data_IF_393370879991
#
_entry.id   IF_393370879991
#
_cell.length_a   1.000
_cell.length_b   1.000
_cell.length_c   1.000
_cell.angle_alpha   90.00
_cell.angle_beta   90.00
_cell.angle_gamma   90.00
#
_symmetry.space_group_name_H-M   'P 1'
#
loop_
_entity.id
_entity.type
_entity.pdbx_description
1 polymer ?
#
# COMPACT_ATOMS: atom_id res chain seq x y z
N UNK A 1 1.02 19.79 20.86
CA UNK A 1 -0.24 19.69 21.45
C UNK A 1 0.24 17.76 21.34
N UNK A 2 0.71 16.85 22.27
CA UNK A 2 0.73 15.81 22.17
C UNK A 2 -0.83 14.65 21.35
N UNK A 3 -0.57 14.42 19.99
CA UNK A 3 -1.54 13.60 19.36
C UNK A 3 -1.80 12.28 19.80
N UNK A 4 -3.19 11.67 20.14
CA UNK A 4 -3.00 10.84 20.57
C UNK A 4 -2.81 9.39 19.48
N UNK A 5 -2.95 8.09 20.11
CA UNK A 5 -2.83 6.92 18.84
C UNK A 5 -3.67 6.77 18.36
N UNK A 6 -5.31 6.71 18.83
CA UNK A 6 -6.22 6.65 17.40
C UNK A 6 -6.59 7.72 16.79
N UNK A 7 -6.18 8.83 16.97
CA UNK A 7 -5.49 10.47 15.95
C UNK A 7 -4.94 9.83 14.91
N UNK A 8 -3.32 9.54 15.29
CA UNK A 8 -2.64 8.81 14.60
C UNK A 8 -3.24 7.97 13.71
N UNK A 9 -3.71 6.96 13.92
CA UNK A 9 -4.13 6.03 13.29
C UNK A 9 -5.55 6.53 12.36
N UNK A 10 -5.90 7.08 12.35
CA UNK A 10 -7.09 7.71 11.53
C UNK A 10 -6.47 8.79 10.76
N UNK A 11 -5.68 9.35 10.72
CA UNK A 11 -4.30 10.18 9.74
C UNK A 11 -3.66 9.24 8.90
N UNK A 12 -3.52 8.20 9.53
CA UNK A 12 -2.54 7.48 8.63
C UNK A 12 -3.92 6.42 7.74
N UNK A 13 -4.61 6.20 7.90
CA UNK A 13 -5.48 5.46 7.21
C UNK A 13 -6.13 6.19 6.21
N UNK A 14 -6.73 7.49 6.57
CA UNK A 14 -6.82 8.08 5.50
C UNK A 14 -5.93 8.49 4.51
N UNK A 15 -4.73 8.49 4.63
CA UNK A 15 -3.88 8.59 3.70
C UNK A 15 -3.57 7.61 2.77
N UNK A 16 -3.49 6.66 3.42
CA UNK A 16 -3.09 5.04 3.08
C UNK A 16 -4.91 4.91 1.95
N UNK A 17 -5.77 5.11 2.72
CA UNK A 17 -7.16 5.49 1.50
C UNK A 17 -6.91 5.64 0.71
N UNK A 18 -6.34 7.05 0.64
CA UNK A 18 -5.99 8.18 -0.76
C UNK A 18 -5.37 7.85 -1.41
N UNK A 19 -4.28 6.89 -0.92
CA UNK A 19 -2.79 6.30 -1.77
C UNK A 19 -3.40 4.69 -2.73
N UNK A 20 -4.26 3.93 -1.84
CA UNK A 20 -5.42 3.33 -2.61
C UNK A 20 -6.43 2.97 -3.54
N UNK A 21 -6.41 5.34 -3.78
CA UNK A 21 -7.89 5.33 -4.56
C UNK A 21 -9.30 5.29 -4.19
N UNK A 22 -9.17 5.25 -2.65
CA UNK A 22 -10.57 4.34 -1.94
C UNK A 22 -11.49 5.66 -1.71
N UNK A 23 -12.71 5.69 -1.82
CA UNK A 23 -13.50 6.90 -1.32
C UNK A 23 -13.02 7.62 0.35
N UNK A 24 -12.79 8.35 0.46
CA UNK A 24 -12.25 8.08 2.17
C UNK A 24 -13.24 9.22 3.08
N UNK A 25 -14.54 8.15 3.02
CA UNK A 25 -15.54 8.34 3.93
C UNK A 25 -15.75 7.41 5.22
N UNK A 26 -16.70 7.85 5.96
CA UNK A 26 -16.42 7.40 7.66
C UNK A 26 -17.00 5.97 7.55
N UNK A 27 -17.86 5.43 6.36
CA UNK A 27 -18.07 3.84 6.03
C UNK A 27 -16.34 3.37 6.07
N UNK A 28 -15.70 3.52 5.10
CA UNK A 28 -14.41 3.27 4.29
C UNK A 28 -13.25 3.05 5.77
N UNK A 29 -13.38 3.94 6.60
CA UNK A 29 -12.47 4.36 7.66
C UNK A 29 -13.08 3.68 8.97
N UNK A 30 -14.48 3.48 8.77
CA UNK A 30 -14.75 2.36 9.80
C UNK A 30 -14.24 0.77 9.77
N UNK A 31 -14.28 0.77 8.45
CA UNK A 31 -14.20 -0.98 7.85
C UNK A 31 -12.62 -0.98 7.90
N UNK A 32 -11.76 -0.07 8.29
CA UNK A 32 -10.20 -0.18 7.64
C UNK A 32 -9.98 -0.40 9.11
N UNK A 33 -9.91 0.49 10.32
CA UNK A 33 -9.72 0.58 11.43
C UNK A 33 -10.84 -0.54 12.14
N UNK A 34 -11.43 -1.10 12.09
CA UNK A 34 -12.31 -2.16 12.08
C UNK A 34 -12.87 -1.70 13.83
N UNK A 35 -13.81 -0.35 13.67
CA UNK A 35 -14.44 0.44 14.36
C UNK A 35 -15.63 0.90 14.15
N UNK A 36 -16.73 0.91 15.45
CA UNK A 36 -17.88 1.12 14.87
C UNK A 36 -18.18 2.51 14.65
N UNK A 37 -19.47 3.33 13.74
CA UNK A 37 -19.61 4.03 13.11
C UNK A 37 -19.84 5.42 13.86
N UNK A 38 -20.05 4.90 14.98
CA UNK A 38 -20.14 6.43 16.00
C UNK A 38 -19.00 6.45 16.33
N UNK A 39 -17.65 5.43 16.71
CA UNK A 39 -16.70 5.92 16.99
C UNK A 39 -16.14 6.88 15.97
N UNK A 40 -16.16 6.69 14.77
CA UNK A 40 -15.79 7.26 13.48
C UNK A 40 -16.14 8.53 13.56
N UNK A 41 -17.40 8.68 13.84
CA UNK A 41 -18.24 10.56 13.93
C UNK A 41 -17.55 11.27 14.99
N UNK A 42 -17.06 10.48 15.80
CA UNK A 42 -16.65 11.27 17.49
C UNK A 42 -15.07 11.25 16.87
N UNK A 43 -14.26 10.67 16.08
CA UNK A 43 -12.76 10.94 15.63
C UNK A 43 -13.08 11.59 14.72
N UNK A 44 -13.81 11.84 14.07
CA UNK A 44 -13.96 12.88 12.72
C UNK A 44 -13.64 14.61 13.12
N UNK A 45 -15.14 14.36 14.21
CA UNK A 45 -14.98 15.44 14.81
C UNK A 45 -14.18 15.96 15.73
N UNK A 46 -13.30 15.32 15.98
CA UNK A 46 -12.18 15.77 16.84
C UNK A 46 -11.05 16.16 15.90
N UNK A 47 -10.56 15.42 14.93
CA UNK A 47 -10.04 15.56 13.51
C UNK A 47 -10.07 16.45 13.28
N UNK A 48 -11.17 17.54 13.09
CA UNK A 48 -12.05 18.37 11.87
C UNK A 48 -11.70 19.40 13.11
N UNK A 49 -12.38 19.75 14.61
CA UNK A 49 -12.13 20.34 15.87
C UNK A 49 -10.30 21.29 15.97
N UNK A 50 -9.46 20.16 15.43
CA UNK A 50 -7.80 20.36 15.82
C UNK A 50 -7.23 20.79 14.24
N UNK A 51 -8.27 20.38 13.44
CA UNK A 51 -7.86 21.32 11.99
C UNK A 51 -6.40 20.41 11.50
N UNK A 52 -7.11 19.56 11.46
CA UNK A 52 -5.89 18.01 10.79
C UNK A 52 -7.27 17.67 10.08
N UNK A 53 -7.85 17.98 9.63
CA UNK A 53 -8.85 16.92 8.27
C UNK A 53 -9.64 18.32 7.82
N UNK A 54 -10.28 18.03 6.32
CA UNK A 54 -11.41 18.80 5.88
C UNK A 54 -12.45 17.29 5.91
N UNK A 55 -14.09 18.21 6.04
CA UNK A 55 -14.57 16.94 5.15
C UNK A 55 -16.19 17.94 4.61
N UNK A 56 -15.61 17.28 3.48
CA UNK A 56 -16.61 17.93 2.20
C UNK A 56 -18.51 17.57 2.56
N UNK A 57 -18.96 18.46 1.67
CA UNK A 57 -20.41 18.35 1.63
C UNK A 57 -21.48 17.13 1.45
N UNK A 58 -20.46 16.56 0.83
CA UNK A 58 -20.69 14.94 0.09
C UNK A 58 -20.10 14.00 1.08
N UNK A 59 -19.54 14.13 2.05
CA UNK A 59 -18.98 13.17 3.58
C UNK A 59 -17.16 13.10 2.90
N UNK A 60 -16.84 13.26 2.12
CA UNK A 60 -15.19 13.15 1.52
C UNK A 60 -14.74 14.09 2.51
N UNK A 61 -13.31 12.50 2.86
CA UNK A 61 -12.31 13.55 4.06
C UNK A 61 -11.07 14.03 3.02
N UNK A 62 -10.41 14.55 4.05
CA UNK A 62 -8.86 14.49 3.07
C UNK A 62 -8.54 15.42 4.33
N UNK A 63 -6.44 15.00 4.27
CA UNK A 63 -5.91 15.59 5.51
C UNK A 63 -5.59 17.35 4.83
N UNK A 64 -5.59 17.99 5.84
CA UNK A 64 -5.13 19.77 5.68
C UNK A 64 -3.51 18.89 5.46
N UNK A 65 -2.45 20.44 5.23
CA UNK A 65 -1.15 20.10 5.67
C UNK A 65 -1.10 19.25 6.79
N UNK A 66 -1.38 20.16 8.26
CA UNK A 66 -0.98 19.63 9.13
C UNK A 66 -1.42 18.14 9.31
N UNK A 67 -2.74 17.50 8.85
CA UNK A 67 -2.95 16.39 8.92
C UNK A 67 -2.12 15.20 8.17
N UNK A 68 -1.70 15.75 7.19
CA UNK A 68 -0.69 15.42 5.47
C UNK A 68 0.75 14.81 6.78
N UNK A 69 1.56 16.18 6.93
CA UNK A 69 2.73 15.70 7.82
C UNK A 69 2.72 14.76 8.91
N UNK A 70 1.60 14.63 9.47
CA UNK A 70 1.70 13.73 10.43
C UNK A 70 1.72 11.93 9.78
N UNK A 71 0.49 12.08 9.13
CA UNK A 71 0.38 11.02 8.06
C UNK A 71 1.54 10.54 7.97
N UNK A 72 1.99 11.21 7.13
CA UNK A 72 3.38 11.17 6.23
C UNK A 72 4.71 10.26 7.19
N UNK A 73 4.76 10.98 8.25
CA UNK A 73 5.72 10.81 9.56
C UNK A 73 4.98 8.71 10.06
N UNK A 74 3.99 8.69 10.38
CA UNK A 74 3.54 7.94 10.48
C UNK A 74 3.98 6.69 9.80
N UNK A 75 3.72 6.75 8.79
CA UNK A 75 3.57 6.20 7.33
C UNK A 75 5.51 5.79 6.62
N UNK A 76 6.02 6.42 7.34
CA UNK A 76 7.51 6.44 7.74
C UNK A 76 8.05 5.91 8.50
N UNK A 77 7.36 5.81 9.27
CA UNK A 77 8.10 5.05 10.57
C UNK A 77 7.33 3.27 10.14
N UNK A 78 6.23 3.09 9.98
CA UNK A 78 5.51 1.82 9.53
C UNK A 78 6.30 1.55 8.36
N UNK A 79 6.89 1.87 7.36
CA UNK A 79 7.99 1.66 6.38
C UNK A 79 9.20 1.05 6.91
N UNK A 80 9.93 1.90 7.79
CA UNK A 80 10.93 1.56 8.31
C UNK A 80 10.74 0.25 9.12
N UNK A 81 9.83 0.14 9.89
CA UNK A 81 9.96 -0.70 11.02
C UNK A 81 9.62 -2.10 9.77
N UNK A 82 8.62 -2.16 8.81
CA UNK A 82 8.76 -3.37 7.71
C UNK A 82 10.02 -3.70 6.77
N UNK A 83 10.78 -2.93 6.95
CA UNK A 83 11.61 -2.69 6.53
C UNK A 83 12.73 -3.66 7.27
N UNK A 84 12.48 -3.01 8.51
CA UNK A 84 13.79 -3.62 9.42
C UNK A 84 13.29 -5.30 10.09
N UNK A 85 12.22 -5.60 9.87
CA UNK A 85 11.24 -6.58 10.04
C UNK A 85 11.97 -7.61 8.61
N UNK A 86 11.72 -6.88 7.55
CA UNK A 86 12.26 -8.01 6.21
C UNK A 86 13.63 -8.15 6.07
N UNK A 87 14.37 -6.82 5.92
CA UNK A 87 15.77 -6.81 5.62
C UNK A 87 16.99 -7.24 6.60
N UNK A 88 16.40 -6.82 7.98
CA UNK A 88 17.12 -7.10 9.11
C UNK A 88 17.22 -8.38 9.54
N UNK A 89 15.45 -8.85 9.88
CA UNK A 89 14.84 -10.10 10.92
C UNK A 89 14.65 -11.09 9.69
N UNK A 90 14.56 -11.09 8.35
CA UNK A 90 14.48 -11.90 7.96
C UNK A 90 12.57 -12.56 7.45
N UNK A 91 12.01 -11.58 8.41
CA UNK A 91 10.75 -11.86 8.48
C UNK A 91 9.84 -12.34 6.63
N UNK A 92 9.09 -12.77 6.74
CA UNK A 92 8.55 -13.36 5.15
C UNK A 92 7.42 -11.50 5.08
N UNK A 93 8.13 -11.17 3.74
CA UNK A 93 7.01 -9.76 3.46
C UNK A 93 5.35 -9.95 3.43
N UNK A 94 4.99 -10.98 3.23
CA UNK A 94 3.76 -11.03 3.26
C UNK A 94 3.59 -10.50 5.12
N UNK A 95 4.30 -11.33 5.97
CA UNK A 95 4.51 -10.82 7.12
C UNK A 95 4.15 -9.46 7.66
N UNK A 96 4.81 -8.56 7.12
CA UNK A 96 5.81 -7.63 8.67
C UNK A 96 4.40 -6.47 8.81
N UNK A 97 3.58 -6.22 7.38
CA UNK A 97 2.30 -5.31 7.63
C UNK A 97 1.76 -5.17 8.87
N UNK A 98 0.78 -6.27 9.34
CA UNK A 98 0.55 -6.33 11.11
C UNK A 98 1.28 -6.19 12.09
N UNK A 99 2.61 -6.95 11.70
CA UNK A 99 3.75 -6.67 13.09
C UNK A 99 4.01 -5.11 13.40
N UNK A 100 4.16 -4.20 12.08
CA UNK A 100 4.28 -3.14 12.05
C UNK A 100 3.52 -1.97 12.71
N UNK A 101 2.03 -2.45 12.48
CA UNK A 101 0.89 -1.99 12.84
C UNK A 101 1.01 -2.00 14.35
N UNK A 102 1.87 -3.24 14.89
CA UNK A 102 1.55 -3.54 16.52
C UNK A 102 2.81 -2.24 16.98
N UNK A 103 3.86 -2.43 16.36
CA UNK A 103 5.06 -1.80 16.79
C UNK A 103 5.22 -0.06 16.51
N UNK A 104 4.64 0.26 15.41
CA UNK A 104 5.01 1.76 15.01
C UNK A 104 4.31 2.65 16.48
N UNK A 105 3.67 2.28 17.66
CA UNK A 105 3.36 3.46 18.46
C UNK A 105 3.94 2.67 19.77
N UNK A 106 4.98 1.61 19.85
CA UNK A 106 5.95 1.69 20.35
C UNK A 106 7.06 1.77 20.55
N UNK A 107 7.51 2.34 18.91
CA UNK A 107 9.03 2.85 18.74
C UNK A 107 9.17 4.69 19.02
N UNK A 108 10.26 4.74 19.76
CA UNK A 108 11.16 5.59 20.04
C UNK A 108 11.29 6.59 18.75
N UNK A 109 11.72 7.92 19.36
CA UNK A 109 11.65 9.07 18.23
C UNK A 109 13.90 8.59 17.54
N UNK A 110 14.45 8.02 18.70
CA UNK A 110 15.79 7.94 18.66
C UNK A 110 16.06 6.53 17.88
N UNK A 111 15.09 5.88 18.43
CA UNK A 111 15.61 4.02 17.52
C UNK A 111 14.85 4.40 16.34
N UNK A 112 13.65 5.16 15.71
CA UNK A 112 13.44 5.52 14.32
C UNK A 112 14.34 6.03 13.63
N UNK A 113 15.23 7.27 14.50
CA UNK A 113 16.19 7.72 13.44
C UNK A 113 17.14 6.88 12.93
N UNK A 114 18.00 5.62 13.99
CA UNK A 114 18.94 5.06 13.87
C UNK A 114 18.38 3.89 12.73
N UNK A 115 17.19 3.62 12.62
CA UNK A 115 16.77 2.49 11.85
C UNK A 115 16.80 3.45 10.07
N UNK A 116 16.42 5.04 10.40
CA UNK A 116 16.45 5.60 8.86
C UNK A 116 17.80 5.72 8.46
N UNK A 117 18.78 5.87 9.26
CA UNK A 117 20.74 5.89 9.37
C UNK A 117 20.87 4.27 8.78
N UNK A 118 20.20 3.20 9.35
CA UNK A 118 20.67 2.07 8.96
C UNK A 118 20.24 1.66 7.34
N UNK A 119 18.75 1.59 6.94
CA UNK A 119 18.19 1.53 6.34
C UNK A 119 17.69 2.91 5.00
N UNK A 120 18.59 3.72 5.31
CA UNK A 120 18.28 4.74 4.51
C UNK A 120 17.04 5.74 4.71
N UNK A 121 15.92 6.66 3.40
CA UNK A 121 14.51 7.43 3.93
C UNK A 121 14.47 7.14 2.10
N UNK A 122 13.26 7.22 2.06
CA UNK A 122 12.37 7.77 0.69
C UNK A 122 11.94 6.24 -0.42
N UNK A 123 12.90 5.01 0.00
CA UNK A 123 12.74 3.50 -0.20
C UNK A 123 11.01 3.29 -0.14
N UNK A 124 11.07 2.69 -1.11
CA UNK A 124 9.67 1.81 -0.90
C UNK A 124 9.80 0.93 0.30
N UNK A 125 8.64 0.14 0.66
CA UNK A 125 8.41 -0.55 1.63
C UNK A 125 8.66 -2.07 0.92
N UNK A 126 8.40 -3.53 1.92
CA UNK A 126 8.38 -4.46 1.26
C UNK A 126 7.40 -4.64 0.31
N UNK A 127 6.49 -4.39 0.26
CA UNK A 127 5.24 -4.33 -0.83
C UNK A 127 5.38 -3.48 -1.50
N UNK A 128 6.43 -2.49 -2.17
CA UNK A 128 6.12 -1.90 -3.34
C UNK A 128 6.10 -0.04 -2.64
N UNK A 129 5.28 -0.23 -1.84
CA UNK A 129 4.15 1.28 -1.83
C UNK A 129 5.70 2.37 -1.12
N UNK A 130 5.60 3.37 -1.70
CA UNK A 130 6.19 4.86 -1.01
C UNK A 130 5.14 5.56 -0.08
N UNK A 131 5.77 6.66 0.41
CA UNK A 131 5.52 6.90 1.96
C UNK A 131 4.71 8.15 1.40
N UNK A 132 5.27 8.94 0.31
CA UNK A 132 4.42 10.26 -0.61
C UNK A 132 3.03 9.54 -0.80
N UNK A 133 1.83 10.54 -1.60
CA UNK A 133 1.17 10.15 -2.34
C UNK A 133 1.49 9.59 -3.31
N UNK A 134 1.07 8.40 -3.31
CA UNK A 134 1.21 7.06 -4.04
C UNK A 134 -0.01 6.82 -4.57
N UNK A 135 -0.74 7.55 -4.98
CA UNK A 135 -2.02 7.42 -5.49
C UNK A 135 -1.72 6.85 -6.77
N UNK A 136 -3.15 5.97 -7.42
CA UNK A 136 -3.78 5.23 -8.68
C UNK A 136 -2.98 6.44 -9.85
N UNK A 137 -2.94 7.20 -9.60
CA UNK A 137 -2.48 8.59 -10.77
C UNK A 137 -1.27 8.71 -10.79
N UNK A 138 -0.18 9.01 -9.39
CA UNK A 138 0.85 8.50 -9.54
C UNK A 138 1.76 7.87 -10.11
N UNK A 139 1.34 6.52 -9.24
CA UNK A 139 1.65 5.10 -9.81
C UNK A 139 1.43 5.22 -11.84
N UNK A 140 0.10 5.46 -11.87
CA UNK A 140 0.32 5.68 -13.34
C UNK A 140 1.38 6.79 -14.15
N UNK A 141 1.56 7.51 -13.78
CA UNK A 141 2.36 9.07 -13.72
C UNK A 141 3.82 8.61 -14.15
N UNK A 142 4.48 7.35 -13.45
CA UNK A 142 5.43 6.56 -13.14
C UNK A 142 5.56 5.40 -14.45
N UNK A 143 4.38 5.54 -15.41
CA UNK A 143 4.40 4.52 -16.44
C UNK A 143 4.08 2.99 -15.76
N UNK A 144 3.68 3.07 -15.01
CA UNK A 144 2.85 1.94 -13.88
C UNK A 144 1.11 1.69 -14.25
N UNK A 145 0.98 -0.12 -14.37
CA UNK A 145 -0.39 -0.21 -14.43
C UNK A 145 -0.73 -0.88 -13.44
N UNK A 146 -2.14 -1.14 -13.37
CA UNK A 146 -2.70 -2.41 -12.31
C UNK A 146 -2.56 -3.63 -13.61
N UNK A 147 -2.43 -4.72 -12.84
CA UNK A 147 -2.30 -6.18 -13.47
C UNK A 147 -3.39 -6.98 -14.21
N UNK A 148 -4.27 -6.24 -14.24
CA UNK A 148 -5.95 -6.75 -14.69
C UNK A 148 -5.75 -5.83 -16.25
N UNK A 149 -4.93 -4.57 -15.81
CA UNK A 149 -4.94 -3.78 -17.15
C UNK A 149 -4.07 -3.76 -18.28
N UNK A 150 -3.02 -4.70 -18.08
CA UNK A 150 -1.79 -5.14 -19.48
C UNK A 150 -2.56 -5.94 -20.34
N UNK A 151 -1.95 -5.73 -21.62
CA UNK A 151 -2.53 -6.59 -23.11
C UNK A 151 -1.96 -7.70 -22.45
N UNK A 152 -2.28 -8.94 -23.32
CA UNK A 152 -1.97 -10.56 -23.68
C UNK A 152 -0.21 -10.12 -24.17
N UNK A 153 0.73 -11.64 -23.85
CA UNK A 153 1.82 -11.27 -24.09
C UNK A 153 2.79 -10.62 -23.95
N UNK A 154 2.58 -9.32 -23.03
CA UNK A 154 3.00 -8.50 -22.30
C UNK A 154 4.09 -9.18 -21.01
N UNK A 155 5.28 -8.93 -20.94
CA UNK A 155 6.10 -8.73 -19.53
C UNK A 155 6.29 -7.69 -19.08
N UNK A 156 6.23 -8.01 -17.48
CA UNK A 156 5.81 -6.87 -16.92
C UNK A 156 6.68 -7.14 -15.25
N UNK A 157 7.13 -6.75 -14.64
CA UNK A 157 7.62 -6.80 -13.40
C UNK A 157 6.84 -5.97 -12.25
N UNK A 158 6.68 -6.58 -10.98
CA UNK A 158 5.66 -6.45 -10.07
C UNK A 158 6.37 -5.47 -9.24
N UNK A 159 5.29 -4.22 -9.39
CA UNK A 159 6.35 -3.09 -8.20
C UNK A 159 5.86 -2.60 -7.06
N UNK A 160 4.44 -2.95 -7.23
CA UNK A 160 3.70 -2.64 -5.63
C UNK A 160 2.28 -3.43 -5.82
N UNK A 161 2.47 -3.78 -4.76
CA UNK A 161 1.48 -4.53 -4.08
C UNK A 161 0.54 -4.21 -2.75
N UNK A 162 -1.14 -4.17 -2.64
CA UNK A 162 -1.97 -3.97 -2.02
C UNK A 162 -1.69 -4.54 -0.29
N UNK A 163 -0.79 -3.99 0.68
CA UNK A 163 -0.32 -4.24 1.95
C UNK A 163 -1.56 -5.15 3.14
N UNK A 164 -2.54 -3.95 3.13
CA UNK A 164 -3.65 -4.31 3.69
C UNK A 164 -4.41 -5.29 4.53
N UNK A 165 -4.40 -6.22 3.29
CA UNK A 165 -4.76 -7.96 3.37
C UNK A 165 -3.65 -8.92 3.01
N UNK A 166 -3.73 -9.48 4.72
CA UNK A 166 -2.62 -10.48 4.97
C UNK A 166 -2.95 -11.90 3.59
N UNK A 167 -4.22 -12.40 3.36
CA UNK A 167 -4.88 -13.23 2.99
C UNK A 167 -4.24 -13.00 1.67
N UNK A 168 -4.58 -12.05 0.92
CA UNK A 168 -4.05 -11.91 -0.63
C UNK A 168 -2.78 -11.95 -0.40
N UNK A 169 -1.51 -11.31 0.67
CA UNK A 169 -0.17 -11.32 0.28
C UNK A 169 0.15 -12.99 0.30
N UNK A 170 -0.32 -13.57 1.08
CA UNK A 170 0.12 -15.41 1.30
C UNK A 170 -0.49 -16.07 0.25
N UNK A 171 -1.31 -15.27 -0.20
CA UNK A 171 -2.16 -16.08 -1.93
C UNK A 171 -1.19 -15.99 -2.87
N UNK A 172 -0.76 -14.88 -3.25
CA UNK A 172 0.24 -14.07 -3.95
C UNK A 172 1.59 -14.33 -4.17
N UNK A 173 2.55 -14.50 -2.80
CA UNK A 173 3.32 -15.53 -2.29
C UNK A 173 3.45 -16.68 -2.48
N UNK A 174 2.28 -17.26 -2.86
CA UNK A 174 2.52 -18.98 -2.60
C UNK A 174 2.70 -19.10 -4.54
N UNK A 175 2.03 -18.40 -5.08
CA UNK A 175 1.83 -18.49 -6.29
C UNK A 175 3.35 -17.69 -7.69
N UNK A 176 3.87 -17.60 -6.46
CA UNK A 176 5.16 -16.47 -6.93
C UNK A 176 5.29 -15.52 -7.35
N UNK A 177 3.62 -14.39 -7.11
CA UNK A 177 3.53 -13.21 -7.32
C UNK A 177 4.29 -12.02 -6.08
N UNK A 178 5.70 -11.21 -6.10
CA UNK A 178 5.99 -10.67 -4.99
C UNK A 178 6.50 -9.02 -5.76
N UNK A 179 6.68 -8.22 -4.83
CA UNK A 179 7.37 -7.43 -5.71
C UNK A 179 8.97 -7.80 -6.26
N UNK A 180 9.08 -7.23 -7.18
CA UNK A 180 10.18 -7.63 -7.96
C UNK A 180 10.15 -8.88 -9.23
N UNK A 181 9.32 -9.87 -8.50
CA UNK A 181 8.90 -11.00 -9.59
C UNK A 181 8.71 -10.55 -11.28
N UNK A 182 9.26 -11.21 -11.95
CA UNK A 182 8.60 -11.02 -13.20
C UNK A 182 7.91 -11.78 -13.51
N UNK A 183 6.75 -11.08 -14.12
CA UNK A 183 5.47 -11.93 -14.32
C UNK A 183 4.97 -11.79 -16.06
N UNK A 184 4.72 -12.93 -17.12
CA UNK A 184 3.68 -12.35 -18.13
C UNK A 184 2.69 -13.17 -18.31
N UNK A 185 2.36 -11.95 -18.75
CA UNK A 185 0.28 -11.97 -19.09
C UNK A 185 0.60 -12.85 -20.31
N UNK A 186 -0.08 -14.24 -20.28
CA UNK A 186 -0.41 -15.11 -21.24
C UNK A 186 -1.38 -14.71 -22.27
N UNK A 187 -2.69 -14.82 -21.73
CA UNK A 187 -4.14 -14.96 -21.80
C UNK A 187 -5.02 -13.81 -20.62
N UNK A 188 -6.26 -13.36 -21.25
CA UNK A 188 -7.48 -13.43 -20.08
C UNK A 188 -8.54 -14.33 -20.38
N UNK A 189 -9.43 -14.75 -19.95
CA UNK A 189 -10.48 -15.65 -20.12
C UNK A 189 -11.81 -14.70 -20.15
N UNK A 190 -13.02 -15.38 -20.15
CA UNK A 190 -14.39 -14.60 -20.20
C UNK A 190 -14.33 -13.70 -19.04
N UNK A 191 -14.21 -14.25 -17.87
CA UNK A 191 -14.59 -13.42 -16.72
C UNK A 191 -13.35 -12.73 -16.10
N UNK A 192 -12.34 -12.57 -16.95
CA UNK A 192 -11.03 -11.52 -16.47
C UNK A 192 -10.49 -12.21 -15.52
N UNK A 193 -10.21 -13.84 -15.19
CA UNK A 193 -9.04 -14.43 -15.15
C UNK A 193 -7.86 -14.59 -15.61
N UNK A 194 -6.86 -13.95 -15.21
CA UNK A 194 -6.02 -13.93 -15.51
C UNK A 194 -4.66 -15.03 -15.88
N UNK A 195 -4.10 -15.29 -16.92
CA UNK A 195 -3.23 -16.65 -17.18
C UNK A 195 -2.27 -16.10 -17.10
N UNK A 196 -1.16 -15.85 -16.20
CA UNK A 196 0.08 -15.78 -16.41
C UNK A 196 1.38 -17.02 -15.92
N UNK A 197 2.57 -16.69 -16.53
CA UNK A 197 3.69 -17.19 -16.78
C UNK A 197 4.57 -16.43 -15.75
N UNK A 198 4.89 -16.93 -14.45
CA UNK A 198 5.70 -16.70 -13.50
C UNK A 198 6.62 -18.27 -13.37
N UNK A 199 8.21 -17.60 -13.64
CA UNK A 199 9.64 -18.80 -13.45
C UNK A 199 9.04 -20.42 -14.24
N UNK A 200 8.37 -19.53 -15.34
CA UNK A 200 8.29 -20.72 -16.13
C UNK A 200 6.79 -21.60 -16.48
N UNK A 201 6.05 -21.22 -15.08
CA UNK A 201 4.92 -21.82 -14.43
C UNK A 201 3.82 -21.05 -14.69
N UNK A 202 2.09 -21.97 -15.11
CA UNK A 202 1.59 -21.00 -15.62
C UNK A 202 0.79 -20.62 -14.23
N UNK A 203 -0.26 -19.84 -14.16
CA UNK A 203 -0.45 -19.44 -13.02
C UNK A 203 -1.72 -18.70 -13.28
N UNK A 204 -2.83 -19.13 -12.46
CA UNK A 204 -4.25 -18.60 -12.61
C UNK A 204 -4.09 -17.41 -11.42
N UNK A 205 -4.71 -16.43 -12.03
CA UNK A 205 -4.88 -14.98 -10.76
C UNK A 205 -6.51 -14.40 -11.65
N UNK A 206 -7.11 -14.13 -10.41
CA UNK A 206 -8.69 -13.61 -10.61
C UNK A 206 -8.62 -11.89 -10.89
N UNK A 207 -9.13 -11.98 -11.34
CA UNK A 207 -9.10 -10.25 -11.35
C UNK A 207 -9.31 -9.17 -10.61
N UNK A 208 -9.83 -9.35 -9.30
CA UNK A 208 -10.25 -8.81 -8.11
C UNK A 208 -8.66 -8.62 -7.49
N UNK A 209 -7.85 -9.91 -7.52
CA UNK A 209 -6.16 -9.45 -6.99
C UNK A 209 -5.14 -9.34 -7.90
N UNK A 210 -5.52 -9.19 -9.38
CA UNK A 210 -4.51 -8.43 -10.25
C UNK A 210 -4.96 -7.05 -10.08
N UNK A 211 -5.90 -6.74 -9.94
CA UNK A 211 -6.28 -5.25 -10.04
C UNK A 211 -5.76 -4.47 -8.13
N UNK A 212 -5.20 -5.25 -7.45
CA UNK A 212 -4.11 -5.16 -6.57
C UNK A 212 -3.10 -5.47 -6.20
N UNK A 213 -2.64 -5.80 -7.80
CA UNK A 213 -1.29 -5.94 -8.19
C UNK A 213 -0.94 -4.48 -9.41
N UNK A 214 0.41 -3.77 -8.92
CA UNK A 214 0.74 -2.88 -10.11
C UNK A 214 2.22 -3.55 -10.85
N UNK A 215 1.78 -3.24 -11.77
CA UNK A 215 3.51 -3.67 -12.52
C UNK A 215 3.43 -2.72 -13.54
N UNK A 216 4.96 -2.97 -13.74
CA UNK A 216 5.99 -2.16 -14.80
C UNK A 216 5.54 -2.78 -15.93
N UNK A 217 5.15 -2.48 -17.19
CA UNK A 217 5.64 -2.92 -18.54
C UNK A 217 7.35 -2.75 -18.87
N UNK A 218 7.74 -4.19 -19.05
CA UNK A 218 8.74 -4.38 -19.95
C UNK A 218 8.89 -4.04 -21.82
N UNK A 219 9.53 -2.47 -21.50
CA UNK A 219 9.20 -2.35 -23.21
C UNK A 219 9.65 -3.96 -23.92
N UNK A 220 9.32 -4.14 -24.93
CA UNK A 220 10.15 -5.03 -25.39
C UNK A 220 11.27 -4.44 -25.76
N UNK A 221 11.86 -5.75 -25.69
CA UNK A 221 13.66 -5.39 -26.02
C UNK A 221 13.81 -5.71 -27.64
N UNK A 222 13.38 -4.56 -29.09
CA UNK A 222 14.27 -4.78 -30.06
C UNK A 222 15.40 -4.81 -29.81
N UNK A 223 16.00 -6.10 -30.04
CA UNK A 223 17.22 -6.92 -30.38
C UNK A 223 16.77 -8.45 -30.47
N UNK A 224 16.94 -9.33 -31.60
CA UNK A 224 17.67 -8.20 -32.76
C UNK A 224 17.52 -9.54 -34.31
N UNK A 225 17.04 -9.06 -35.07
CA UNK A 225 17.08 -9.46 -36.41
C UNK A 225 18.73 -10.06 -36.55
#
# INVERSE_FOLDING_TARGET
MKITISKENYLKTIAEAESEGEPVIAATLARWLKVSAPAVTMAIKRLKRDALIRVGRDGQISLTPAGRDIANRLLNRHHLIERMLTEIFGMEWYKVHDEAEQLEHAVSADFERRLADRLGTGEACPHGNRVERDTPQDRRNRGWKPLDEISSETEATVVSVFERDRRLLEYLNGIGIHPGAAVRLMTSNYDDTLTLRIDGKPVQLGRGAAAKVWVEVRAASLAAR
#
